data_IF_544015607003
#
_entry.id   IF_544015607003
#
_cell.length_a   1.000
_cell.length_b   1.000
_cell.length_c   1.000
_cell.angle_alpha   90.00
_cell.angle_beta   90.00
_cell.angle_gamma   90.00
#
_symmetry.space_group_name_H-M   'P 1'
#
loop_
_entity.id
_entity.type
_entity.pdbx_description
1 polymer ?
#
# COMPACT_ATOMS: atom_id res chain seq x y z
N UNK A 1 -18.71 -3.76 -6.55
CA UNK A 1 -17.43 -3.08 -6.65
C UNK A 1 -17.70 -2.51 -4.98
N UNK A 2 -17.03 -1.89 -5.08
CA UNK A 2 -17.20 -1.04 -3.71
C UNK A 2 -17.56 0.47 -4.26
N UNK A 3 -18.36 1.20 -3.67
CA UNK A 3 -18.77 2.05 -3.75
C UNK A 3 -17.70 3.15 -2.83
N UNK A 4 -16.75 3.70 -4.24
CA UNK A 4 -15.94 4.49 -4.51
C UNK A 4 -16.34 5.86 -2.87
N UNK A 5 -17.09 6.20 -2.86
CA UNK A 5 -17.49 7.64 -2.10
C UNK A 5 -17.23 7.00 -0.27
N UNK A 6 -17.46 5.56 -0.33
CA UNK A 6 -17.40 5.22 1.15
C UNK A 6 -16.48 4.08 1.56
N UNK A 7 -15.46 3.92 0.31
CA UNK A 7 -14.33 2.63 0.69
C UNK A 7 -13.87 2.73 2.12
N UNK A 8 -13.49 1.60 3.04
CA UNK A 8 -13.44 1.80 4.06
C UNK A 8 -12.36 0.43 4.39
N UNK A 9 -11.49 0.36 4.63
CA UNK A 9 -10.17 -1.18 4.69
C UNK A 9 -11.37 -1.98 5.76
N UNK A 10 -12.14 -2.52 4.99
CA UNK A 10 -12.09 -4.26 5.88
C UNK A 10 -12.05 -4.31 7.20
N UNK A 11 -12.31 -4.30 8.16
CA UNK A 11 -12.01 -4.03 9.87
C UNK A 11 -10.75 -5.88 10.01
N UNK A 12 -11.60 -6.88 9.19
CA UNK A 12 -10.92 -8.06 8.98
C UNK A 12 -9.72 -8.25 8.66
N UNK A 13 -8.82 -6.78 7.76
CA UNK A 13 -8.05 -6.93 7.11
C UNK A 13 -7.45 -6.37 8.00
N UNK A 14 -7.47 -5.04 8.40
CA UNK A 14 -6.97 -4.68 9.81
C UNK A 14 -6.74 -4.84 11.02
N UNK A 15 -7.20 -5.78 11.30
CA UNK A 15 -6.79 -6.48 12.32
C UNK A 15 -5.98 -8.31 12.28
N UNK A 16 -6.00 -8.17 10.42
CA UNK A 16 -4.99 -9.57 10.67
C UNK A 16 -3.64 -9.11 10.33
N UNK A 17 -3.68 -7.72 9.71
CA UNK A 17 -2.35 -7.35 9.57
C UNK A 17 -1.93 -6.15 10.53
N UNK A 18 -2.41 -5.97 11.48
CA UNK A 18 -2.27 -5.19 12.56
C UNK A 18 -1.30 -6.86 13.81
N UNK A 19 -2.24 -7.76 13.60
CA UNK A 19 -1.51 -8.88 14.68
C UNK A 19 -0.34 -9.45 13.79
N UNK A 20 -0.14 -9.29 12.37
CA UNK A 20 0.91 -9.25 11.91
C UNK A 20 2.41 -8.35 12.57
N UNK A 21 1.71 -7.30 12.39
CA UNK A 21 2.91 -6.07 12.60
C UNK A 21 3.11 -6.27 14.20
N UNK A 22 2.16 -6.12 15.03
CA UNK A 22 2.81 -6.89 17.02
C UNK A 22 3.56 -8.19 17.17
N UNK A 23 3.59 -8.76 16.13
CA UNK A 23 4.03 -10.45 16.41
C UNK A 23 5.22 -10.26 15.45
N UNK A 24 5.53 -9.56 14.96
CA UNK A 24 7.19 -9.16 14.56
C UNK A 24 7.63 -8.22 14.76
N UNK A 25 7.20 -7.09 15.89
CA UNK A 25 7.79 -5.85 16.21
C UNK A 25 8.74 -6.24 17.78
N UNK A 26 9.87 -5.99 17.42
CA UNK A 26 10.69 -5.32 18.41
C UNK A 26 10.55 -4.36 18.76
N UNK A 27 10.68 -3.69 19.84
CA UNK A 27 10.43 -2.14 20.19
C UNK A 27 11.36 -0.75 19.66
N UNK A 28 12.36 -1.96 18.78
CA UNK A 28 13.39 -0.50 18.26
C UNK A 28 13.82 -0.68 16.92
N UNK A 29 12.36 -0.86 16.28
CA UNK A 29 12.68 -1.22 14.46
C UNK A 29 12.61 0.46 13.95
N UNK A 30 13.42 0.41 13.21
CA UNK A 30 13.71 1.67 12.54
C UNK A 30 12.72 1.47 10.82
N UNK A 31 12.67 2.45 9.89
CA UNK A 31 12.39 1.94 8.77
C UNK A 31 13.73 1.17 7.89
N UNK A 32 14.51 1.17 8.32
CA UNK A 32 15.82 0.61 7.76
C UNK A 32 15.62 -0.96 8.35
N UNK A 33 15.43 -1.07 9.71
CA UNK A 33 15.73 -2.29 10.11
C UNK A 33 14.14 -3.13 9.01
N UNK A 34 12.88 -2.27 9.28
CA UNK A 34 11.91 -2.77 8.46
C UNK A 34 12.05 -3.07 6.79
N UNK A 35 12.86 -2.52 6.18
CA UNK A 35 13.38 -2.73 4.68
C UNK A 35 14.30 -4.16 4.46
N UNK A 36 15.19 -4.28 5.35
CA UNK A 36 15.96 -6.01 6.06
C UNK A 36 15.09 -7.14 6.36
N UNK A 37 13.97 -6.43 6.97
CA UNK A 37 12.51 -8.16 7.73
C UNK A 37 12.39 -9.02 6.92
N UNK A 38 11.87 -9.89 7.85
CA UNK A 38 10.78 -10.77 6.69
C UNK A 38 9.30 -10.37 6.69
N UNK A 39 8.86 -8.96 6.94
CA UNK A 39 7.65 -8.61 6.70
C UNK A 39 8.01 -6.86 6.78
N UNK A 40 8.49 -6.89 5.17
CA UNK A 40 8.51 -5.33 4.92
C UNK A 40 7.52 -4.58 4.73
N UNK A 41 7.38 -3.19 4.51
CA UNK A 41 6.36 -2.15 4.14
C UNK A 41 5.95 -2.68 2.58
N UNK A 42 6.91 -3.20 2.13
CA UNK A 42 6.16 -3.28 0.59
C UNK A 42 5.40 -4.73 0.86
N UNK A 43 5.78 -5.87 1.53
CA UNK A 43 5.05 -6.77 1.66
C UNK A 43 3.78 -6.49 2.64
N UNK A 44 3.83 -5.62 3.60
CA UNK A 44 2.55 -5.22 4.09
C UNK A 44 1.53 -4.47 3.39
N UNK A 45 2.17 -3.71 2.02
CA UNK A 45 1.40 -2.69 1.82
C UNK A 45 0.24 -3.94 0.13
N UNK A 46 1.78 -4.70 -0.17
CA UNK A 46 0.60 -5.84 -1.02
C UNK A 46 -0.06 -6.90 -0.90
N UNK A 47 -0.08 -7.34 0.81
CA UNK A 47 -1.25 -8.01 1.62
C UNK A 47 -2.40 -7.47 1.84
N UNK A 48 -2.32 -5.69 2.14
CA UNK A 48 -3.22 -4.73 2.15
C UNK A 48 -4.10 -4.62 0.58
N UNK A 49 -3.52 -4.69 -0.51
CA UNK A 49 -3.81 -3.98 -1.56
C UNK A 49 -4.48 -5.74 -1.74
N UNK A 50 -3.59 -6.77 -2.33
CA UNK A 50 -4.17 -7.75 -2.54
C UNK A 50 -5.54 -8.24 -1.81
N UNK A 51 -5.37 -8.30 -0.63
CA UNK A 51 -6.97 -8.31 0.35
C UNK A 51 -8.05 -7.72 0.21
N UNK A 52 -7.73 -5.87 -0.06
CA UNK A 52 -9.06 -5.59 -0.42
C UNK A 52 -9.46 -5.15 -1.72
N UNK A 53 -8.45 -5.38 -2.57
CA UNK A 53 -8.99 -5.21 -4.04
C UNK A 53 -8.87 -6.65 -4.92
N UNK A 54 -9.76 -6.73 -5.94
CA UNK A 54 -9.61 -7.73 -7.14
C UNK A 54 -8.38 -7.55 -7.87
N UNK A 55 -7.81 -8.86 -8.85
CA UNK A 55 -6.49 -8.91 -9.00
C UNK A 55 -6.95 -8.11 -10.60
N UNK A 56 -8.14 -7.92 -10.78
CA UNK A 56 -8.67 -6.81 -12.67
C UNK A 56 -8.36 -5.18 -11.91
N UNK A 57 -8.82 -4.63 -10.92
CA UNK A 57 -8.74 -3.77 -10.20
C UNK A 57 -7.71 -3.12 -10.29
N UNK A 58 -6.57 -4.09 -9.36
CA UNK A 58 -5.35 -3.84 -9.01
C UNK A 58 -4.19 -3.98 -10.33
N UNK A 59 -4.60 -4.35 -11.08
CA UNK A 59 -3.90 -4.22 -12.82
C UNK A 59 -4.47 -3.05 -13.88
N UNK A 60 -5.33 -2.76 -13.71
CA UNK A 60 -6.44 -1.50 -14.38
C UNK A 60 -5.91 -0.27 -13.97
N UNK A 61 -5.58 -0.39 -12.23
CA UNK A 61 -5.48 1.30 -11.93
C UNK A 61 -4.18 1.20 -11.41
N UNK A 62 -3.78 2.71 -11.73
CA UNK A 62 -2.28 3.08 -11.01
C UNK A 62 -2.78 4.03 -9.92
N UNK A 63 -2.03 4.39 -8.95
CA UNK A 63 -1.91 5.27 -7.53
C UNK A 63 -2.18 6.51 -8.12
N UNK A 64 -1.64 7.44 -9.40
CA UNK A 64 -2.21 8.68 -9.77
C UNK A 64 -2.28 9.03 -11.01
N UNK A 65 -2.96 9.69 -11.94
CA UNK A 65 -2.95 10.18 -13.04
C UNK A 65 -1.23 10.84 -13.55
N UNK A 66 -0.62 11.14 -12.58
CA UNK A 66 0.53 11.24 -13.34
C UNK A 66 1.86 10.51 -13.73
N UNK A 67 2.40 10.38 -14.61
CA UNK A 67 3.00 9.44 -15.28
C UNK A 67 2.45 8.02 -16.07
N UNK A 68 3.08 8.31 -17.19
CA UNK A 68 3.02 6.91 -18.37
C UNK A 68 4.01 7.50 -19.18
N UNK A 69 4.73 6.04 -19.79
CA UNK A 69 5.31 5.99 -20.78
C UNK A 69 4.29 5.98 -22.09
N UNK A 70 4.46 6.84 -23.16
CA UNK A 70 4.19 6.84 -24.37
C UNK A 70 3.88 5.45 -25.08
N UNK A 71 2.63 4.71 -25.43
CA UNK A 71 2.17 3.33 -25.97
C UNK A 71 2.07 2.38 -24.98
N UNK A 72 2.16 2.76 -23.96
CA UNK A 72 1.79 1.99 -22.74
C UNK A 72 0.09 1.48 -22.27
N UNK A 73 -0.62 0.51 -21.85
CA UNK A 73 -1.61 0.34 -21.77
C UNK A 73 -2.65 1.54 -20.89
N UNK A 74 -2.91 2.39 -20.91
CA UNK A 74 -3.87 3.42 -20.20
C UNK A 74 -4.77 2.84 -18.74
N UNK A 75 -3.99 3.16 -17.67
CA UNK A 75 -4.56 2.75 -16.35
C UNK A 75 -5.13 4.03 -16.02
N UNK A 76 -6.25 3.60 -15.19
CA UNK A 76 -7.34 4.83 -14.42
C UNK A 76 -6.70 4.98 -12.84
N UNK A 77 -6.69 6.41 -12.69
CA UNK A 77 -5.89 6.60 -11.25
C UNK A 77 -7.18 5.60 -10.46
N UNK A 78 -6.45 5.46 -8.97
CA UNK A 78 -7.33 4.81 -8.17
C UNK A 78 -7.66 6.31 -7.33
N UNK A 79 -8.74 6.51 -6.85
CA UNK A 79 -9.93 7.40 -6.21
C UNK A 79 -9.05 7.72 -5.05
N UNK A 80 -8.60 9.23 -5.12
CA UNK A 80 -7.90 9.80 -4.17
C UNK A 80 -8.02 9.45 -2.50
N UNK A 81 -9.44 9.48 -2.06
CA UNK A 81 -9.90 8.97 -1.05
C UNK A 81 -9.34 7.89 -1.00
N UNK A 82 -9.63 6.75 -1.59
CA UNK A 82 -8.84 5.08 -1.50
C UNK A 82 -7.51 5.37 -0.95
N UNK A 83 -6.72 6.29 -2.09
CA UNK A 83 -5.16 6.54 -1.33
C UNK A 83 -4.98 7.20 -0.39
N UNK A 84 -6.17 7.67 0.35
CA UNK A 84 -5.52 8.63 1.70
C UNK A 84 -5.75 7.71 2.70
N UNK A 85 -7.08 6.78 2.33
CA UNK A 85 -7.16 5.86 3.88
C UNK A 85 -6.47 4.55 3.80
N UNK A 86 -5.58 4.04 2.37
CA UNK A 86 -4.14 3.50 3.10
C UNK A 86 -3.20 4.17 3.34
N UNK A 87 -2.80 5.61 3.43
CA UNK A 87 -1.78 6.06 3.73
C UNK A 87 -1.90 6.40 5.08
N UNK A 88 -3.55 6.61 5.40
CA UNK A 88 -3.57 6.68 6.89
C UNK A 88 -3.72 5.70 7.79
N UNK A 89 -3.83 4.54 6.95
CA UNK A 89 -3.87 3.18 7.93
C UNK A 89 -2.69 3.11 8.38
N UNK A 90 -1.77 2.79 7.01
CA UNK A 90 -0.77 2.30 6.93
C UNK A 90 0.13 3.37 7.92
N UNK A 91 -0.01 4.83 7.54
CA UNK A 91 0.97 5.47 8.52
C UNK A 91 0.75 5.03 10.22
N UNK A 92 -0.45 4.63 10.70
CA UNK A 92 -0.89 4.51 11.95
C UNK A 92 -0.47 3.24 12.35
N UNK A 93 -0.57 2.41 11.57
CA UNK A 93 -0.20 0.84 11.90
C UNK A 93 1.62 1.02 12.43
N UNK A 94 2.34 2.02 11.79
CA UNK A 94 3.60 1.52 11.42
C UNK A 94 4.23 3.04 12.50
N UNK A 95 3.19 3.61 13.01
CA UNK A 95 3.72 4.79 14.31
C UNK A 95 4.64 4.88 14.95
N UNK A 96 5.02 3.72 15.52
CA UNK A 96 5.68 3.77 16.59
C UNK A 96 7.34 3.06 15.90
N UNK A 97 7.43 3.42 14.51
CA UNK A 97 8.75 2.88 14.14
C UNK A 97 10.11 4.28 14.91
N UNK A 98 10.77 3.63 15.20
CA UNK A 98 11.69 4.98 15.86
C UNK A 98 12.34 5.63 14.49
N UNK A 99 12.89 7.01 15.01
CA UNK A 99 13.08 7.91 14.35
C UNK A 99 12.41 8.00 12.30
N UNK A 100 11.29 7.42 12.84
CA UNK A 100 10.15 7.89 11.55
C UNK A 100 9.06 8.94 11.33
N UNK A 101 9.55 10.14 11.19
CA UNK A 101 8.17 11.04 11.15
C UNK A 101 7.30 10.46 10.15
N UNK A 102 5.47 10.68 10.29
CA UNK A 102 4.70 10.79 9.17
C UNK A 102 5.12 10.87 8.02
N UNK A 103 6.25 12.35 7.88
CA UNK A 103 6.42 12.49 6.32
C UNK A 103 7.21 11.53 5.58
N UNK A 104 8.14 10.96 6.21
CA UNK A 104 9.17 10.21 5.90
C UNK A 104 8.05 8.50 5.62
N UNK A 105 7.19 8.20 6.45
CA UNK A 105 6.12 6.84 6.08
C UNK A 105 5.58 7.38 5.05
N UNK A 106 4.71 8.61 4.76
CA UNK A 106 4.11 8.97 3.93
C UNK A 106 5.33 8.79 2.38
N UNK A 107 6.59 9.18 2.32
CA UNK A 107 7.22 8.76 1.38
C UNK A 107 7.28 7.42 0.65
N UNK A 108 7.72 6.71 1.91
CA UNK A 108 8.33 5.23 1.81
C UNK A 108 6.80 4.48 0.96
N UNK A 109 5.41 4.78 1.99
CA UNK A 109 4.61 3.87 1.22
C UNK A 109 4.01 4.49 -0.05
N UNK A 110 4.10 5.78 -0.55
CA UNK A 110 4.29 6.45 -2.13
C UNK A 110 5.12 5.58 -2.73
N UNK A 111 6.38 5.43 -2.63
CA UNK A 111 7.08 4.50 -3.38
C UNK A 111 6.78 3.06 -3.39
N UNK A 112 6.33 2.09 -2.37
CA UNK A 112 6.17 0.64 -2.49
C UNK A 112 4.76 0.68 -2.67
N UNK A 113 3.70 1.60 -2.77
CA UNK A 113 2.35 1.65 -3.13
C UNK A 113 2.42 1.72 -4.61
N UNK A 114 3.27 2.54 -5.14
CA UNK A 114 3.70 2.77 -6.57
C UNK A 114 4.40 1.84 -7.13
N UNK A 115 5.30 1.12 -6.47
CA UNK A 115 5.94 -0.06 -7.03
C UNK A 115 5.11 -0.91 -7.29
N UNK A 116 4.39 -1.51 -6.26
CA UNK A 116 3.35 -2.98 -6.35
C UNK A 116 2.51 -2.55 -6.98
N UNK A 117 1.94 -1.22 -8.04
CA UNK A 117 0.95 -1.48 -8.71
C UNK A 117 1.16 -1.18 -9.98
N UNK A 118 2.39 -0.40 -10.02
CA UNK A 118 3.48 -0.71 -11.44
C UNK A 118 3.38 -2.34 -11.98
N UNK A 119 4.16 -3.03 -10.51
CA UNK A 119 3.73 -4.77 -11.18
C UNK A 119 2.37 -5.63 -11.87
N UNK A 120 1.86 -5.33 -10.67
CA UNK A 120 0.73 -5.11 -10.59
C UNK A 120 0.41 -5.17 -12.49
N UNK A 121 0.11 -3.69 -12.54
CA UNK A 121 0.03 -3.56 -14.51
C UNK A 121 0.98 -4.23 -15.43
N UNK A 122 1.91 -4.66 -14.94
CA UNK A 122 2.63 -5.65 -15.81
C UNK A 122 2.67 -6.92 -16.11
N UNK A 123 1.26 -7.66 -15.35
CA UNK A 123 0.90 -8.87 -15.18
C UNK A 123 -0.60 -8.78 -16.39
N UNK A 124 -0.65 -7.51 -16.47
CA UNK A 124 -2.07 -7.55 -17.63
C UNK A 124 -1.18 -7.59 -18.71
N UNK A 125 0.34 -7.57 -19.35
CA UNK A 125 0.98 -7.86 -20.46
C UNK A 125 1.20 -9.51 -20.96
N UNK A 126 0.98 -10.52 -19.75
CA UNK A 126 1.32 -11.72 -19.83
C UNK A 126 -0.31 -12.00 -20.11
#
# INVERSE_FOLDING_TARGET
FPDVATFTIPVRIKTLLETKVQNIKPEEWTLDTLKNSGYTLYRFLSELMTSSFTEEYLKTHKKSGKGGKTGTVKREPMDPKIVQEIFDYTTQTWKDLKDTTPQLMRQAISKYLGQFLNNMGKKLKK
#
